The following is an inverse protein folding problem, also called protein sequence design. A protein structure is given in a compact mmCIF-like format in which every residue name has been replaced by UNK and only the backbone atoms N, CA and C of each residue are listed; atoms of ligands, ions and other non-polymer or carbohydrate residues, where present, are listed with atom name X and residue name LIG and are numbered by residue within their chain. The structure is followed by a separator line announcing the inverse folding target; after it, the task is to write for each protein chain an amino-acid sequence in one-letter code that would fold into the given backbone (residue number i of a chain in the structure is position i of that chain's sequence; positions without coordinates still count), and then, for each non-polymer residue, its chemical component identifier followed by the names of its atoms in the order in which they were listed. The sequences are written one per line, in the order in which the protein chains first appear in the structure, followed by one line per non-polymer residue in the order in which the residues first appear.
data_IF_601875843482
#
_entry.id   IF_601875843482
#
_cell.length_a   1.000
_cell.length_b   1.000
_cell.length_c   1.000
_cell.angle_alpha   90.00
_cell.angle_beta   90.00
_cell.angle_gamma   90.00
#
_symmetry.space_group_name_H-M   'P 1'
#
loop_
_entity.id
_entity.type
_entity.pdbx_description
1 polymer ?
#
# COMPACT_ATOMS: atom_id res chain seq x y z
N UNK A 1 -3.14 8.88 13.36
CA UNK A 1 -2.22 7.89 14.14
C UNK A 1 -1.03 7.45 13.30
N UNK A 2 -1.59 6.23 12.00
CA UNK A 2 -0.68 4.94 11.37
C UNK A 2 0.64 5.96 10.57
N UNK A 3 0.55 7.12 10.21
CA UNK A 3 1.55 8.31 9.78
C UNK A 3 2.53 8.51 10.80
N UNK A 4 2.26 8.62 12.16
CA UNK A 4 3.05 8.79 13.10
C UNK A 4 3.65 7.45 13.59
N UNK A 5 3.06 6.59 13.43
CA UNK A 5 3.75 4.92 13.64
C UNK A 5 4.56 4.84 12.93
N UNK A 6 4.51 4.55 11.41
CA UNK A 6 5.17 4.59 10.51
C UNK A 6 6.69 5.72 10.23
N UNK A 7 6.63 6.96 10.87
CA UNK A 7 7.64 7.36 10.80
C UNK A 7 8.30 7.35 12.26
N UNK A 8 8.02 6.84 13.67
CA UNK A 8 8.78 6.28 14.44
C UNK A 8 9.23 5.87 14.64
N UNK A 9 8.58 4.24 13.76
CA UNK A 9 9.48 3.20 13.98
C UNK A 9 10.14 2.39 12.58
N UNK A 10 11.49 2.20 12.37
CA UNK A 10 11.99 2.11 11.69
C UNK A 10 11.51 0.41 11.23
N UNK A 11 11.29 -0.16 11.91
CA UNK A 11 10.60 -1.85 11.88
C UNK A 11 9.12 -1.82 11.44
N UNK A 12 8.26 -0.72 11.43
CA UNK A 12 7.17 -1.18 11.21
C UNK A 12 6.66 -0.79 9.95
N UNK A 13 5.84 -1.98 9.42
CA UNK A 13 4.96 -1.89 8.04
C UNK A 13 3.77 -2.15 8.18
N UNK A 14 3.01 -1.27 7.25
CA UNK A 14 1.67 -1.47 7.10
C UNK A 14 1.00 -1.93 5.53
N UNK A 15 -0.03 -3.03 5.93
CA UNK A 15 -0.35 -3.43 4.29
C UNK A 15 -1.83 -2.93 4.32
N UNK A 16 -1.89 -2.62 2.55
CA UNK A 16 -3.01 -2.04 1.85
C UNK A 16 -3.65 -3.40 1.32
N UNK A 17 -4.57 -4.27 2.20
CA UNK A 17 -5.06 -5.56 2.01
C UNK A 17 -6.19 -5.27 2.40
N UNK A 18 -7.28 -6.58 1.59
CA UNK A 18 -8.61 -6.38 2.08
C UNK A 18 -9.37 -4.92 1.15
N UNK A 19 -10.54 -5.29 1.94
CA UNK A 19 -11.44 -3.70 1.82
C UNK A 19 -10.69 -2.36 2.51
N UNK A 20 -10.29 -3.02 3.54
CA UNK A 20 -10.17 -1.68 4.63
C UNK A 20 -8.74 -0.83 4.03
N UNK A 21 -8.22 -1.26 3.38
CA UNK A 21 -7.04 -0.65 2.33
C UNK A 21 -7.56 0.20 1.51
N UNK A 22 -9.22 -0.04 0.98
CA UNK A 22 -9.44 0.67 0.05
C UNK A 22 -9.83 1.94 0.93
N UNK A 23 -11.22 1.84 1.61
CA UNK A 23 -11.90 1.83 2.31
C UNK A 23 -11.36 2.83 3.10
N UNK A 24 -9.79 3.01 3.36
CA UNK A 24 -9.07 3.75 4.60
C UNK A 24 -8.93 5.02 3.74
N UNK A 25 -8.11 5.01 2.64
CA UNK A 25 -8.20 5.71 1.48
C UNK A 25 -8.59 6.86 0.80
N UNK A 26 -10.04 6.13 0.07
CA UNK A 26 -11.01 6.60 -0.89
C UNK A 26 -11.67 7.76 -0.10
N UNK A 27 -11.51 8.05 1.39
CA UNK A 27 -11.96 9.27 2.19
C UNK A 27 -12.04 10.43 1.56
N UNK A 28 -10.34 10.49 0.98
CA UNK A 28 -9.72 11.78 1.01
C UNK A 28 -8.37 11.64 -0.04
N UNK A 29 -8.68 11.81 -1.48
CA UNK A 29 -7.20 11.25 -2.31
C UNK A 29 -6.70 12.23 -2.14
N UNK A 30 -6.75 13.40 -2.07
CA UNK A 30 -5.76 14.42 -1.88
C UNK A 30 -4.69 13.66 -0.72
N UNK A 31 -5.41 13.47 0.31
CA UNK A 31 -4.41 13.25 2.00
C UNK A 31 -3.72 11.54 1.67
N UNK A 32 -4.65 10.79 0.82
CA UNK A 32 -4.07 9.42 0.23
C UNK A 32 -3.41 9.43 -0.33
N UNK A 33 -3.32 10.53 -1.39
CA UNK A 33 -1.69 10.38 -2.38
C UNK A 33 -0.12 11.36 -1.76
N UNK A 34 -0.58 11.85 -0.62
CA UNK A 34 0.25 12.08 -0.16
C UNK A 34 0.91 11.54 0.99
N UNK A 35 0.00 10.46 1.45
CA UNK A 35 0.41 9.59 2.51
C UNK A 35 0.99 8.76 1.54
N UNK A 36 0.40 7.86 0.62
CA UNK A 36 1.03 6.57 -0.15
C UNK A 36 2.82 7.47 -0.26
N UNK A 37 2.91 8.35 -0.93
CA UNK A 37 3.94 9.12 -1.53
C UNK A 37 5.32 9.22 -0.17
N UNK A 38 5.00 9.76 0.67
CA UNK A 38 5.87 10.02 2.00
C UNK A 38 6.05 8.73 2.92
N UNK A 39 5.09 7.66 2.90
CA UNK A 39 4.89 6.65 3.50
C UNK A 39 5.59 5.20 2.76
N UNK A 40 5.82 5.57 1.38
CA UNK A 40 5.94 4.44 0.17
C UNK A 40 6.87 3.31 0.41
N UNK A 41 7.91 3.94 1.24
CA UNK A 41 8.81 2.43 2.04
C UNK A 41 8.29 1.47 2.37
N UNK A 42 7.62 1.58 3.16
CA UNK A 42 6.89 1.24 3.99
C UNK A 42 5.41 0.46 4.12
N UNK A 43 4.64 0.37 3.17
CA UNK A 43 3.37 -0.38 2.69
C UNK A 43 3.91 -1.31 2.06
N UNK A 44 3.12 -2.08 1.87
CA UNK A 44 2.79 -3.63 1.05
C UNK A 44 1.15 -3.80 0.72
N UNK A 45 1.55 -4.27 -0.60
CA UNK A 45 0.01 -5.03 -1.11
C UNK A 45 -0.12 -5.80 -0.74
N UNK A 46 -1.21 -6.24 -0.50
CA UNK A 46 -2.14 -7.69 -0.32
C UNK A 46 -3.59 -7.85 -0.76
N UNK A 47 -3.68 -9.23 -1.54
CA UNK A 47 -5.08 -8.96 -1.74
C UNK A 47 -6.21 -9.79 -0.51
N UNK A 48 -5.54 -10.27 0.10
CA UNK A 48 -6.62 -10.74 0.98
C UNK A 48 -7.89 -11.50 0.77
N UNK A 49 -7.95 -12.49 -0.78
CA UNK A 49 -8.97 -13.12 -0.91
C UNK A 49 -9.39 -14.31 -0.28
N UNK A 50 -10.86 -14.35 0.08
CA UNK A 50 -11.61 -15.14 0.69
C UNK A 50 -12.09 -16.08 -0.36
N UNK A 51 -12.37 -15.81 -2.14
CA UNK A 51 -12.92 -16.62 -2.74
C UNK A 51 -12.59 -16.19 -4.74
N UNK A 52 -12.58 -16.56 -5.26
CA UNK A 52 -11.52 -16.63 -6.48
C UNK A 52 -12.11 -15.60 -7.13
N UNK A 53 -13.34 -14.87 -7.34
CA UNK A 53 -13.83 -14.05 -8.27
C UNK A 53 -13.97 -13.16 -7.23
N UNK A 54 -13.29 -12.61 -6.35
CA UNK A 54 -13.52 -11.73 -4.93
C UNK A 54 -12.52 -10.06 -6.33
N UNK A 55 -13.24 -8.85 -5.95
CA UNK A 55 -13.06 -8.00 -6.59
C UNK A 55 -11.90 -7.16 -5.23
N UNK A 56 -10.59 -6.95 -6.45
CA UNK A 56 -9.37 -6.06 -6.10
C UNK A 56 -9.29 -4.74 -5.83
N UNK A 57 -10.15 -3.97 -5.03
CA UNK A 57 -10.72 -2.86 -5.48
C UNK A 57 -9.42 -1.61 -5.54
N UNK A 58 -8.58 -1.95 -4.55
CA UNK A 58 -7.57 -1.50 -4.16
C UNK A 58 -6.36 -1.08 -5.13
N UNK A 59 -6.41 -1.77 -6.56
CA UNK A 59 -5.55 -1.73 -6.91
C UNK A 59 -5.86 -0.93 -8.51
N UNK A 60 -7.07 -0.70 -8.44
CA UNK A 60 -7.59 0.20 -9.50
C UNK A 60 -7.47 1.55 -9.25
N UNK A 61 -8.14 1.70 -7.34
CA UNK A 61 -7.49 3.09 -7.44
C UNK A 61 -6.23 3.45 -6.78
N UNK A 62 -5.21 2.82 -6.83
CA UNK A 62 -3.70 2.89 -6.82
C UNK A 62 -3.48 3.35 -8.33
N UNK A 63 -4.22 2.93 -9.38
CA UNK A 63 -3.73 2.99 -10.73
C UNK A 63 -4.28 4.79 -11.01
N UNK A 64 -5.60 4.97 -10.32
CA UNK A 64 -6.26 6.27 -10.52
C UNK A 64 -5.99 7.39 -10.33
N UNK A 65 -4.98 7.16 -8.35
CA UNK A 65 -4.38 8.47 -8.10
C UNK A 65 -3.22 8.87 -8.61
N UNK A 66 -2.74 8.41 -10.04
CA UNK A 66 -1.35 8.32 -10.47
C UNK A 66 -0.64 8.60 -9.31
N UNK A 67 -0.01 8.10 -8.75
CA UNK A 67 1.37 8.03 -8.19
C UNK A 67 1.87 7.86 -8.95
N UNK A 68 3.81 8.07 -8.46
CA UNK A 68 4.56 7.77 -9.05
C UNK A 68 5.62 6.59 -9.11
N UNK A 69 5.81 6.20 -10.64
CA UNK A 69 6.21 4.85 -10.80
C UNK A 69 7.28 3.80 -9.66
N UNK A 70 7.74 4.74 -9.36
CA UNK A 70 8.90 4.70 -7.53
C UNK A 70 7.94 4.15 -6.24
N UNK A 71 6.64 4.98 -5.90
CA UNK A 71 5.61 4.50 -5.32
C UNK A 71 4.82 2.91 -5.44
N UNK A 72 4.54 3.35 -6.60
CA UNK A 72 3.85 2.17 -7.08
C UNK A 72 4.49 1.14 -6.98
N UNK A 73 5.63 0.89 -7.17
CA UNK A 73 6.15 -0.36 -7.64
C UNK A 73 7.14 -0.91 -5.75
N UNK A 74 7.19 0.62 -4.93
CA UNK A 74 7.57 -0.33 -3.59
C UNK A 74 6.31 -0.48 -3.17
N UNK A 75 4.74 -0.30 -3.12
CA UNK A 75 3.92 -0.64 -2.69
C UNK A 75 3.32 -2.02 -3.34
N UNK A 76 3.71 -2.27 -4.48
CA UNK A 76 3.32 -3.51 -4.83
C UNK A 76 3.95 -4.66 -4.88
N UNK A 77 5.36 -4.34 -4.86
CA UNK A 77 6.45 -5.63 -4.73
C UNK A 77 6.99 -5.09 -3.96
N UNK A 78 8.64 -3.96 -4.17
CA UNK A 78 9.88 -4.07 -3.99
C UNK A 78 10.07 -3.95 -2.68
N UNK A 79 9.11 -3.38 -1.71
CA UNK A 79 8.87 -3.56 -0.04
C UNK A 79 9.14 -5.34 0.33
N UNK A 80 8.22 -5.60 -0.23
CA UNK A 80 7.50 -7.69 0.01
C UNK A 80 8.75 -7.85 -0.30
N UNK A 81 9.56 -8.09 -2.21
CA UNK A 81 10.59 -8.42 -2.07
C UNK A 81 11.89 -8.23 -1.07
N UNK A 82 12.10 -7.35 -0.44
CA UNK A 82 13.27 -6.97 -0.02
C UNK A 82 12.91 -7.19 1.83
N UNK A 83 11.94 -7.86 2.37
CA UNK A 83 11.27 -7.92 3.05
C UNK A 83 11.89 -9.74 3.45
N UNK A 84 11.27 -10.41 2.08
CA UNK A 84 11.19 -11.79 2.24
C UNK A 84 12.37 -12.16 1.56
N UNK A 85 13.12 -11.72 1.22
CA UNK A 85 14.52 -12.41 0.99
C UNK A 85 14.60 -12.77 -0.43
N UNK A 86 13.24 -12.46 -1.34
CA UNK A 86 13.04 -12.85 -2.58
C UNK A 86 14.49 -12.22 -3.37
N UNK A 87 15.83 -12.63 -3.39
CA UNK A 87 16.53 -12.95 -4.50
C UNK A 87 15.85 -13.26 -6.09
N UNK A 88 14.28 -12.70 -6.27
CA UNK A 88 14.18 -13.31 -8.24
C UNK A 88 15.60 -12.70 -8.81
#
# INVERSE_FOLDING_TARGET
KVDYLLKRYGNLYADLSADSGFNALARDTEYAKEFLERNSGKLLFGTDLLYESQEIRIIKFLEDINLSRKVYEHILHRNAEKLISLRL
#
